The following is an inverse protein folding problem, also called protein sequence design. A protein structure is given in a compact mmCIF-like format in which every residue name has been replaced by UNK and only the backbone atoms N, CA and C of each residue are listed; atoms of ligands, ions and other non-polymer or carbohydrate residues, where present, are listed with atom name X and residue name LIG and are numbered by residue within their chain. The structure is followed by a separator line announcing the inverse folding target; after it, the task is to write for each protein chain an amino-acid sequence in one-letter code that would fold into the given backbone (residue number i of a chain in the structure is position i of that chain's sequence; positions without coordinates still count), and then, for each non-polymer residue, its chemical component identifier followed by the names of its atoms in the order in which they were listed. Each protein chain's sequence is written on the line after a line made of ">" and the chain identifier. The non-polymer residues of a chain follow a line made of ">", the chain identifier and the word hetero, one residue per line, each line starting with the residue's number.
data_IF_906242818104
#
_entry.id   IF_906242818104
#
_cell.length_a   1.000
_cell.length_b   1.000
_cell.length_c   1.000
_cell.angle_alpha   90.00
_cell.angle_beta   90.00
_cell.angle_gamma   90.00
#
_symmetry.space_group_name_H-M   'P 1'
#
loop_
_entity.id
_entity.type
_entity.pdbx_description
1 polymer ?
#
# COMPACT_ATOMS: atom_id res chain seq x y z
N UNK A 1 -17.62 3.05 28.29
CA UNK A 1 -15.99 2.44 27.94
C UNK A 1 -15.57 3.03 27.85
N UNK A 2 -13.90 3.75 28.12
CA UNK A 2 -13.11 4.25 27.43
C UNK A 2 -11.95 3.50 27.12
N UNK A 3 -11.17 4.00 25.87
CA UNK A 3 -10.26 3.07 25.74
C UNK A 3 -9.46 2.95 26.56
N UNK A 4 -9.19 2.20 27.08
CA UNK A 4 -8.15 2.76 28.61
C UNK A 4 -7.59 1.27 28.94
N UNK A 5 -7.90 0.39 28.29
CA UNK A 5 -7.87 -1.21 29.36
C UNK A 5 -7.35 -2.02 27.76
N UNK A 6 -6.80 -2.02 26.86
CA UNK A 6 -6.33 -2.61 26.05
C UNK A 6 -4.79 -2.40 25.77
N UNK A 7 -3.83 -3.59 25.79
CA UNK A 7 -2.56 -3.66 25.66
C UNK A 7 -1.65 -2.76 26.99
N UNK A 8 -1.79 -3.92 27.71
CA UNK A 8 -0.73 -4.00 29.46
C UNK A 8 0.71 -4.89 28.10
N UNK A 9 1.34 -3.52 28.10
CA UNK A 9 2.70 -4.12 27.74
C UNK A 9 3.30 -2.75 28.16
N UNK A 10 3.67 -2.37 29.14
CA UNK A 10 4.95 -1.43 29.22
C UNK A 10 6.15 -1.10 28.85
N UNK A 11 5.73 -0.87 27.63
CA UNK A 11 7.48 -0.19 26.95
C UNK A 11 7.88 0.43 28.00
N UNK A 12 8.51 0.64 28.94
CA UNK A 12 9.24 1.57 29.42
C UNK A 12 9.79 2.62 28.63
N UNK A 13 9.06 4.08 28.83
CA UNK A 13 8.66 5.36 28.05
C UNK A 13 10.14 6.19 28.52
N UNK A 14 11.07 5.57 28.78
CA UNK A 14 12.59 5.63 28.68
C UNK A 14 12.94 5.43 27.65
N UNK A 15 12.59 4.77 26.79
CA UNK A 15 13.31 4.48 25.54
C UNK A 15 13.09 5.27 24.17
N UNK A 16 11.35 5.16 24.23
CA UNK A 16 10.99 6.07 23.00
C UNK A 16 12.15 7.06 22.39
N UNK A 17 11.99 8.25 23.77
CA UNK A 17 12.99 9.42 23.19
C UNK A 17 14.20 9.25 22.84
N UNK A 18 14.69 7.75 23.12
CA UNK A 18 16.36 7.44 22.54
C UNK A 18 15.64 6.71 21.28
N UNK A 19 14.80 6.15 20.61
CA UNK A 19 14.68 5.99 19.66
C UNK A 19 14.46 6.87 18.37
N UNK A 20 13.52 7.69 18.76
CA UNK A 20 12.84 9.30 18.03
C UNK A 20 14.21 9.94 17.81
N UNK A 21 15.39 9.96 18.74
CA UNK A 21 16.68 10.71 19.15
C UNK A 21 17.83 9.66 17.54
N UNK A 22 17.64 8.83 17.80
CA UNK A 22 18.26 7.75 16.98
C UNK A 22 17.85 8.03 15.69
N UNK A 23 16.53 7.59 15.41
CA UNK A 23 15.90 8.31 14.08
C UNK A 23 16.16 9.37 13.63
N UNK A 24 16.07 10.20 14.28
CA UNK A 24 16.55 12.03 14.05
C UNK A 24 18.14 12.12 13.88
N UNK A 25 19.06 11.58 14.46
CA UNK A 25 20.31 11.74 13.88
C UNK A 25 21.16 11.03 12.91
N UNK A 26 20.44 10.16 12.34
CA UNK A 26 21.00 9.07 11.06
C UNK A 26 20.55 9.95 9.66
N UNK A 27 21.34 10.78 8.97
CA UNK A 27 21.08 11.15 7.78
C UNK A 27 20.98 10.03 7.05
N UNK A 28 20.71 8.89 6.97
CA UNK A 28 20.79 7.25 6.27
C UNK A 28 19.25 7.42 5.64
N UNK A 29 19.42 7.46 4.34
CA UNK A 29 18.10 7.59 3.16
C UNK A 29 16.81 6.89 3.95
N UNK A 30 17.22 5.65 4.33
CA UNK A 30 16.00 4.59 4.47
C UNK A 30 15.62 4.79 6.22
N UNK A 31 16.50 5.33 7.31
CA UNK A 31 16.07 5.91 8.50
C UNK A 31 15.20 7.19 8.16
N UNK A 32 15.09 8.14 7.55
CA UNK A 32 14.05 9.14 6.80
C UNK A 32 12.50 8.24 6.52
N UNK A 33 12.93 6.94 5.90
CA UNK A 33 11.63 6.39 5.38
C UNK A 33 10.95 5.53 7.02
N UNK A 34 11.72 5.47 8.06
CA UNK A 34 11.26 5.19 9.35
C UNK A 34 10.34 5.83 10.23
N UNK A 35 10.68 7.24 10.07
CA UNK A 35 9.76 7.96 10.46
C UNK A 35 8.38 7.97 10.10
N UNK A 36 8.43 7.22 8.71
CA UNK A 36 7.18 7.05 8.18
C UNK A 36 6.55 6.01 8.24
N UNK A 37 6.91 4.63 8.56
CA UNK A 37 6.94 3.26 8.29
C UNK A 37 6.08 3.12 9.60
N UNK A 38 5.10 3.50 9.95
CA UNK A 38 3.89 2.63 11.13
C UNK A 38 4.18 2.62 12.35
N UNK A 39 3.20 1.73 12.87
CA UNK A 39 3.18 1.52 14.59
C UNK A 39 4.45 0.47 15.04
N UNK A 40 5.32 1.07 16.06
CA UNK A 40 5.74 0.15 16.93
C UNK A 40 5.15 -0.97 17.33
N UNK A 41 5.28 -2.10 17.02
CA UNK A 41 4.39 -3.40 17.26
C UNK A 41 5.57 -4.10 17.90
N UNK A 42 6.81 -3.67 18.33
CA UNK A 42 7.35 -4.55 19.40
C UNK A 42 8.24 -3.62 19.74
N UNK A 43 9.38 -3.83 21.27
CA UNK A 43 10.28 -2.90 21.68
C UNK A 43 10.68 -3.60 22.96
N UNK A 44 11.70 -4.37 23.09
CA UNK A 44 11.93 -4.95 24.05
C UNK A 44 13.83 -5.51 23.91
N UNK A 45 13.78 -5.33 25.27
CA UNK A 45 15.64 -5.50 25.67
C UNK A 45 16.08 -6.90 25.21
N UNK A 46 17.08 -7.27 24.02
CA UNK A 46 17.46 -8.58 23.68
C UNK A 46 18.84 -8.51 24.62
N UNK A 47 19.63 -9.86 25.11
CA UNK A 47 21.04 -10.07 25.25
C UNK A 47 21.11 -11.40 24.16
N UNK A 48 21.98 -11.03 23.92
CA UNK A 48 22.67 -11.71 22.63
C UNK A 48 23.36 -12.65 22.79
N UNK A 49 23.46 -14.15 22.77
CA UNK A 49 23.81 -14.93 22.82
C UNK A 49 24.21 -15.66 21.39
N UNK A 50 25.45 -16.42 21.93
CA UNK A 50 26.35 -17.76 21.14
C UNK A 50 24.67 -18.38 20.35
N UNK A 51 23.93 -18.50 20.90
CA UNK A 51 22.93 -19.24 20.40
C UNK A 51 22.07 -18.44 19.36
N UNK A 52 21.74 -17.35 19.27
CA UNK A 52 21.03 -16.69 18.49
C UNK A 52 21.76 -16.64 16.71
N UNK A 53 23.26 -16.51 17.56
CA UNK A 53 24.58 -16.63 16.16
C UNK A 53 23.75 -18.03 15.18
N UNK A 54 24.08 -19.34 15.83
CA UNK A 54 23.85 -20.42 15.24
C UNK A 54 22.51 -20.58 14.95
N UNK A 55 21.45 -20.02 15.42
CA UNK A 55 20.22 -20.29 15.01
C UNK A 55 20.30 -19.49 13.50
N UNK A 56 20.98 -18.25 13.12
CA UNK A 56 21.06 -17.56 11.81
C UNK A 56 21.88 -18.92 10.93
N UNK A 57 23.14 -19.01 11.20
CA UNK A 57 24.11 -19.52 11.12
C UNK A 57 23.61 -20.97 10.17
N UNK A 58 22.37 -21.75 10.99
CA UNK A 58 21.34 -22.86 10.50
C UNK A 58 20.58 -22.43 9.48
N UNK A 59 20.11 -21.11 9.56
CA UNK A 59 18.97 -20.70 8.68
C UNK A 59 19.38 -20.47 6.97
N UNK A 60 20.77 -19.64 7.44
CA UNK A 60 22.03 -19.73 5.73
C UNK A 60 21.84 -21.54 5.80
N UNK A 61 22.54 -21.79 6.09
CA UNK A 61 23.27 -23.45 6.13
C UNK A 61 21.93 -23.97 5.33
N UNK A 62 21.04 -24.01 5.68
CA UNK A 62 19.76 -24.72 5.49
C UNK A 62 18.90 -24.36 3.93
N UNK A 63 19.35 -22.84 3.44
CA UNK A 63 18.38 -21.99 2.62
C UNK A 63 19.25 -22.47 0.99
N UNK A 64 18.68 -23.90 0.52
CA UNK A 64 18.96 -23.95 -1.01
C UNK A 64 18.70 -22.93 -1.78
N UNK A 65 19.25 -22.81 -2.96
CA UNK A 65 19.05 -21.31 -3.47
C UNK A 65 19.21 -21.33 -5.81
N UNK A 66 17.78 -21.02 -5.79
CA UNK A 66 17.95 -20.07 -7.11
C UNK A 66 17.51 -18.71 -6.60
N UNK A 67 18.12 -17.74 -6.81
CA UNK A 67 17.75 -16.42 -7.66
C UNK A 67 17.37 -15.59 -6.84
N UNK A 68 16.15 -14.82 -6.29
CA UNK A 68 15.39 -13.51 -4.67
C UNK A 68 15.88 -14.55 -3.33
N UNK A 69 16.68 -15.52 -3.20
CA UNK A 69 17.10 -16.54 -2.31
C UNK A 69 18.36 -15.69 -2.07
N UNK A 70 19.04 -14.75 -2.88
CA UNK A 70 20.62 -14.69 -2.92
C UNK A 70 20.68 -13.76 -2.13
N UNK A 71 19.73 -12.42 -2.13
CA UNK A 71 19.32 -11.33 -1.33
C UNK A 71 19.28 -11.27 -0.15
N UNK A 72 17.93 -12.47 0.19
CA UNK A 72 17.79 -12.76 1.71
C UNK A 72 19.21 -13.67 2.02
N UNK A 73 19.79 -14.47 1.45
CA UNK A 73 20.90 -14.75 2.30
C UNK A 73 22.08 -13.85 2.61
N UNK A 74 22.14 -12.95 1.64
CA UNK A 74 23.36 -11.62 2.17
C UNK A 74 22.92 -10.83 2.98
N UNK A 75 21.46 -10.69 3.35
CA UNK A 75 20.93 -10.10 4.49
C UNK A 75 21.21 -10.88 5.95
N UNK A 76 20.96 -12.26 6.30
CA UNK A 76 20.68 -13.47 7.17
C UNK A 76 22.62 -13.06 7.34
N UNK A 77 23.55 -13.50 6.20
CA UNK A 77 25.25 -13.39 6.40
C UNK A 77 25.56 -11.99 7.30
N UNK A 78 24.63 -11.21 6.62
CA UNK A 78 24.93 -9.87 7.64
C UNK A 78 24.20 -9.35 8.24
N UNK A 79 23.45 -10.01 8.97
CA UNK A 79 22.90 -10.11 10.56
C UNK A 79 23.67 -10.93 11.21
N UNK A 80 23.99 -12.40 10.94
CA UNK A 80 24.95 -12.87 11.63
C UNK A 80 26.22 -12.66 11.70
N UNK A 81 27.17 -11.73 11.16
CA UNK A 81 28.28 -11.03 11.27
C UNK A 81 28.28 -9.90 12.02
N UNK A 82 27.12 -9.42 11.78
CA UNK A 82 26.60 -8.28 12.90
C UNK A 82 26.26 -8.50 14.46
N UNK A 83 25.34 -9.33 14.32
CA UNK A 83 24.68 -9.36 15.92
C UNK A 83 26.03 -10.66 16.77
N UNK A 84 27.15 -11.53 16.02
CA UNK A 84 28.82 -12.01 16.18
C UNK A 84 29.62 -11.40 16.95
N UNK A 85 29.37 -9.54 16.69
CA UNK A 85 30.17 -8.91 17.26
C UNK A 85 29.56 -7.81 18.44
N UNK A 86 28.21 -8.68 18.91
CA UNK A 86 27.61 -8.08 20.26
C UNK A 86 27.12 -9.21 20.96
N UNK A 87 27.61 -10.46 20.72
CA UNK A 87 27.67 -11.89 21.61
C UNK A 87 28.07 -11.24 22.97
N UNK A 88 27.21 -11.45 24.44
CA UNK A 88 27.47 -11.04 25.38
C UNK A 88 26.88 -9.52 25.56
N UNK A 89 26.77 -8.89 24.94
CA UNK A 89 25.91 -7.64 24.94
C UNK A 89 24.19 -7.33 25.02
N UNK A 90 23.61 -6.37 26.14
CA UNK A 90 22.50 -5.70 25.74
C UNK A 90 22.05 -4.92 24.66
N UNK A 91 21.33 -5.09 23.63
CA UNK A 91 20.73 -4.14 22.70
C UNK A 91 19.23 -4.36 22.84
N UNK A 92 18.95 -3.26 22.27
CA UNK A 92 17.35 -2.50 22.10
C UNK A 92 16.91 -3.40 20.64
N UNK A 93 15.95 -4.14 21.04
CA UNK A 93 15.16 -4.68 19.43
C UNK A 93 14.03 -3.71 19.36
N UNK A 94 13.57 -3.14 18.02
CA UNK A 94 12.35 -3.00 18.35
C UNK A 94 11.82 -3.15 16.54
N UNK A 95 10.40 -3.26 16.63
CA UNK A 95 9.79 -3.76 15.16
C UNK A 95 9.23 -2.73 14.81
N UNK A 96 8.64 -2.73 13.59
CA UNK A 96 8.11 -1.76 12.57
C UNK A 96 6.61 -2.49 11.83
N UNK A 97 5.59 -2.47 11.69
CA UNK A 97 4.60 -2.86 10.86
C UNK A 97 4.32 -2.02 9.75
N UNK A 98 4.68 -1.75 8.47
CA UNK A 98 3.89 -0.60 7.68
C UNK A 98 2.50 -1.66 6.81
N UNK A 99 1.43 -0.72 7.46
CA UNK A 99 0.08 -1.17 7.48
C UNK A 99 0.09 -1.07 5.79
N UNK A 100 0.21 -0.84 5.30
CA UNK A 100 -0.27 -0.95 3.80
C UNK A 100 0.47 -1.78 2.71
N UNK A 101 1.92 -2.18 3.58
CA UNK A 101 2.69 -3.71 2.27
C UNK A 101 3.30 -4.65 3.19
N UNK A 102 2.38 -4.94 4.31
CA UNK A 102 2.39 -5.70 5.23
C UNK A 102 4.20 -6.17 5.78
N UNK A 103 4.96 -4.86 5.90
CA UNK A 103 6.21 -5.49 5.25
C UNK A 103 6.71 -5.03 6.86
N UNK A 104 7.43 -6.26 7.83
CA UNK A 104 8.01 -5.52 8.62
C UNK A 104 9.94 -5.11 8.56
N UNK A 105 9.87 -4.42 9.71
CA UNK A 105 11.29 -3.76 9.92
C UNK A 105 11.74 -3.85 11.37
N UNK A 106 12.68 -4.66 11.22
CA UNK A 106 13.30 -4.95 13.03
C UNK A 106 14.53 -3.84 12.79
N UNK A 107 14.57 -3.50 14.23
CA UNK A 107 16.12 -2.49 14.42
C UNK A 107 16.56 -3.31 15.73
N UNK A 108 17.91 -3.34 15.47
CA UNK A 108 18.50 -3.58 17.15
C UNK A 108 19.51 -2.49 17.24
N UNK A 109 19.41 -1.81 18.25
CA UNK A 109 19.74 -0.52 18.91
C UNK A 109 20.97 -1.02 20.02
N UNK A 110 22.79 -0.78 19.54
CA UNK A 110 23.46 -0.72 20.96
C UNK A 110 23.42 0.26 21.70
N UNK A 111 22.78 0.20 23.26
CA UNK A 111 22.40 1.79 24.06
C UNK A 111 23.25 1.70 24.23
N UNK A 112 25.18 1.41 24.20
CA UNK A 112 26.33 1.71 25.00
C UNK A 112 26.28 2.84 23.85
N UNK A 113 26.31 2.69 22.74
CA UNK A 113 27.48 3.65 21.54
C UNK A 113 26.49 4.70 20.67
N UNK A 114 24.81 4.77 21.16
CA UNK A 114 23.91 5.29 20.04
C UNK A 114 24.03 5.61 18.51
N UNK A 115 23.92 4.13 18.37
CA UNK A 115 24.92 3.65 17.01
C UNK A 115 23.81 2.85 15.93
N UNK A 116 23.20 3.02 14.91
CA UNK A 116 22.14 1.95 14.56
C UNK A 116 22.96 1.15 13.93
N UNK A 117 22.67 -0.43 14.87
CA UNK A 117 23.72 -1.14 14.05
C UNK A 117 23.26 -2.25 13.01
N UNK A 118 21.69 -2.00 13.05
CA UNK A 118 21.04 -2.41 11.86
C UNK A 118 19.77 -2.60 11.62
N UNK A 119 19.32 -1.88 10.24
CA UNK A 119 18.29 -1.71 9.63
C UNK A 119 18.68 -3.28 8.51
N UNK A 120 17.82 -4.18 8.85
CA UNK A 120 17.50 -5.37 8.12
C UNK A 120 15.85 -5.51 7.58
N UNK A 121 15.60 -4.76 6.34
CA UNK A 121 13.72 -4.75 6.44
C UNK A 121 13.69 -6.25 5.66
N UNK A 122 13.24 -6.93 6.61
CA UNK A 122 13.00 -8.63 6.17
C UNK A 122 10.91 -8.39 6.50
N UNK A 123 10.54 -8.69 5.22
CA UNK A 123 9.34 -9.15 5.21
C UNK A 123 9.57 -10.43 6.14
N UNK A 124 9.06 -10.37 7.81
CA UNK A 124 9.01 -11.60 8.21
C UNK A 124 7.67 -12.86 7.70
N UNK A 125 7.97 -13.29 7.11
CA UNK A 125 7.12 -14.54 7.41
C UNK A 125 7.37 -15.50 8.97
N UNK A 126 6.63 -15.34 9.30
CA UNK A 126 6.23 -16.15 10.74
C UNK A 126 5.76 -17.67 10.61
N UNK A 127 6.80 -18.41 10.43
CA UNK A 127 7.36 -19.38 9.74
C UNK A 127 6.27 -20.54 10.31
N UNK A 128 5.41 -20.50 11.03
CA UNK A 128 4.60 -21.68 11.29
C UNK A 128 2.97 -21.00 11.92
N UNK A 129 2.80 -19.94 11.83
CA UNK A 129 0.87 -19.82 11.82
C UNK A 129 0.50 -21.02 11.01
N UNK A 130 -0.22 -22.29 11.67
CA UNK A 130 -0.98 -23.06 11.12
C UNK A 130 -2.54 -22.62 10.81
N UNK A 131 -2.51 -23.08 9.80
CA UNK A 131 -3.97 -23.07 8.77
C UNK A 131 -4.93 -23.53 9.82
N UNK A 132 -5.77 -22.13 10.65
CA UNK A 132 -6.91 -22.59 11.35
C UNK A 132 -7.66 -23.76 11.00
N UNK A 133 -7.82 -24.70 11.48
CA UNK A 133 -8.61 -25.87 11.16
C UNK A 133 -9.98 -25.93 11.65
N UNK A 134 -10.71 -24.88 12.19
CA UNK A 134 -12.16 -24.09 12.28
C UNK A 134 -12.71 -22.46 11.96
N UNK A 135 -11.62 -22.31 11.35
CA UNK A 135 -12.17 -20.99 10.84
C UNK A 135 -13.00 -20.80 9.75
N UNK A 136 -13.65 -19.75 9.88
CA UNK A 136 -14.94 -19.43 8.58
C UNK A 136 -14.33 -19.08 7.47
N UNK A 137 -14.61 -19.22 6.17
CA UNK A 137 -14.39 -19.06 5.01
C UNK A 137 -13.55 -17.90 4.92
N UNK A 138 -14.10 -16.49 5.75
CA UNK A 138 -13.62 -15.23 5.66
C UNK A 138 -12.48 -15.28 6.51
N UNK A 139 -12.28 -16.23 7.84
CA UNK A 139 -10.73 -15.96 8.59
C UNK A 139 -10.04 -16.72 7.45
N UNK A 140 -10.26 -18.33 7.09
CA UNK A 140 -9.09 -18.80 6.20
C UNK A 140 -9.28 -18.06 5.28
N UNK A 141 -9.33 -16.87 4.20
CA UNK A 141 -9.17 -16.31 3.24
C UNK A 141 -8.23 -15.10 4.09
N UNK A 142 -8.61 -14.31 4.96
CA UNK A 142 -7.38 -13.24 5.55
C UNK A 142 -6.44 -13.98 6.03
N UNK A 143 -6.54 -15.11 6.50
CA UNK A 143 -5.23 -16.08 6.89
C UNK A 143 -4.28 -16.13 5.34
N UNK A 144 -5.04 -16.74 4.44
CA UNK A 144 -4.49 -16.85 3.41
C UNK A 144 -3.58 -15.62 2.60
N UNK A 145 -3.95 -14.73 2.98
CA UNK A 145 -3.19 -13.24 2.21
C UNK A 145 -2.01 -12.56 3.05
N UNK A 146 -2.54 -13.03 5.08
CA UNK A 146 -1.73 -12.83 5.85
C UNK A 146 -0.38 -13.72 6.00
N UNK A 147 -0.91 -14.93 5.78
CA UNK A 147 0.57 -16.18 6.12
C UNK A 147 0.54 -17.25 5.41
N UNK A 148 -0.39 -17.45 3.97
CA UNK A 148 -0.11 -18.10 3.50
C UNK A 148 1.28 -18.32 2.57
N UNK A 149 2.15 -19.63 2.52
CA UNK A 149 3.30 -19.58 1.70
C UNK A 149 3.96 -19.53 0.57
N UNK A 150 3.83 -18.64 0.01
CA UNK A 150 3.61 -17.91 -1.26
C UNK A 150 3.53 -16.67 -1.64
N UNK A 151 4.04 -16.33 -3.21
CA UNK A 151 3.79 -14.75 -3.39
C UNK A 151 2.64 -14.16 -3.20
N UNK A 152 2.95 -13.19 -3.28
CA UNK A 152 1.75 -12.35 -3.84
C UNK A 152 0.20 -12.97 -4.73
N UNK A 153 1.32 -12.63 -5.64
CA UNK A 153 0.46 -13.92 -6.71
C UNK A 153 -0.34 -15.66 -6.44
N UNK A 154 0.31 -15.95 -5.48
CA UNK A 154 -0.17 -17.33 -5.13
C UNK A 154 -1.28 -17.21 -3.94
N UNK A 155 -0.97 -15.98 -3.30
CA UNK A 155 -1.99 -15.38 -1.58
C UNK A 155 -3.32 -15.43 -2.92
N UNK A 156 -3.21 -14.50 -3.29
CA UNK A 156 -4.17 -14.38 -4.71
C UNK A 156 -5.10 -15.00 -5.08
N UNK A 157 -4.25 -15.96 -5.65
CA UNK A 157 -5.11 -17.18 -6.75
C UNK A 157 -5.60 -18.13 -5.50
N UNK A 158 -5.01 -18.38 -4.48
CA UNK A 158 -5.73 -19.39 -3.47
C UNK A 158 -6.89 -19.19 -2.60
N UNK A 159 -6.68 -17.42 -2.25
CA UNK A 159 -7.84 -16.44 -2.27
C UNK A 159 -8.95 -16.48 -3.24
N UNK A 160 -9.28 -16.81 -4.13
CA UNK A 160 -10.28 -16.68 -5.04
C UNK A 160 -10.46 -17.89 -5.12
N UNK A 161 -9.70 -18.99 -5.52
CA UNK A 161 -9.90 -20.55 -5.79
C UNK A 161 -10.88 -20.83 -4.00
N UNK A 162 -10.26 -20.68 -2.91
CA UNK A 162 -11.13 -20.80 -1.62
C UNK A 162 -12.26 -19.89 -2.18
N UNK A 163 -12.78 -19.06 -2.02
CA UNK A 163 -14.00 -17.90 -2.17
C UNK A 163 -14.88 -18.34 -3.09
N UNK A 164 -14.58 -18.81 -4.50
CA UNK A 164 -15.35 -19.20 -5.50
C UNK A 164 -15.82 -20.74 -5.55
N UNK A 165 -15.49 -21.41 -4.78
CA UNK A 165 -15.22 -22.88 -4.86
C UNK A 165 -16.85 -23.58 -4.52
N UNK A 166 -16.82 -23.67 -6.01
CA UNK A 166 -18.44 -24.04 -6.39
C UNK A 166 -19.63 -23.01 -5.63
N UNK A 167 -19.10 -21.89 -5.56
CA UNK A 167 -20.01 -20.43 -5.91
C UNK A 167 -19.45 -19.58 -6.87
N UNK A 168 -21.06 -18.93 -6.71
CA UNK A 168 -20.85 -17.55 -8.06
C UNK A 168 -20.27 -16.64 -6.79
N UNK A 169 -20.10 -15.22 -7.43
CA UNK A 169 -19.46 -14.31 -7.22
C UNK A 169 -21.19 -13.40 -6.70
N UNK A 170 -22.49 -13.88 -7.21
CA UNK A 170 -23.62 -12.71 -7.06
C UNK A 170 -24.09 -13.80 -5.50
N UNK A 171 -23.38 -14.98 -4.58
CA UNK A 171 -23.91 -15.55 -3.60
C UNK A 171 -22.34 -15.14 -2.36
N UNK A 172 -21.86 -14.40 -3.10
CA UNK A 172 -20.81 -13.88 -1.96
C UNK A 172 -21.08 -13.07 -1.01
N UNK A 173 -21.06 -12.59 0.17
CA UNK A 173 -21.19 -11.59 1.15
C UNK A 173 -20.46 -10.51 1.21
N UNK A 174 -20.43 -8.99 1.36
CA UNK A 174 -19.73 -7.71 0.96
C UNK A 174 -18.50 -7.94 1.11
N UNK A 175 -18.41 -8.76 2.46
CA UNK A 175 -17.02 -8.98 2.81
C UNK A 175 -16.18 -10.17 2.26
N UNK A 176 -16.92 -10.91 1.83
CA UNK A 176 -16.19 -12.22 0.67
C UNK A 176 -15.97 -11.22 -0.74
N UNK A 177 -16.75 -10.01 -1.04
CA UNK A 177 -16.78 -9.74 -2.39
C UNK A 177 -15.16 -8.85 -2.45
N UNK A 178 -15.37 -8.35 -1.09
CA UNK A 178 -13.60 -7.21 -0.98
C UNK A 178 -12.01 -7.83 -0.80
N UNK A 179 -12.56 -9.55 -0.34
CA UNK A 179 -11.30 -10.46 -0.18
C UNK A 179 -11.24 -10.90 -1.51
N UNK A 180 -12.55 -11.17 -2.24
CA UNK A 180 -12.20 -11.97 -3.60
C UNK A 180 -11.40 -10.71 -4.70
N UNK A 181 -12.11 -9.41 -4.72
CA UNK A 181 -11.61 -8.23 -5.33
C UNK A 181 -10.19 -8.09 -5.32
N UNK A 182 -9.37 -8.21 -4.06
CA UNK A 182 -8.50 -8.13 -3.12
C UNK A 182 -7.21 -9.57 -4.00
N UNK A 183 -7.82 -10.58 -4.05
CA UNK A 183 -7.16 -11.42 -4.58
C UNK A 183 -6.87 -11.42 -6.01
N UNK A 184 -8.25 -11.55 -7.01
CA UNK A 184 -7.52 -10.65 -8.03
C UNK A 184 -6.63 -9.87 -8.39
N UNK A 185 -6.94 -8.76 -7.81
CA UNK A 185 -5.76 -7.33 -7.90
C UNK A 185 -4.07 -8.30 -8.13
N UNK A 186 -4.41 -8.97 -6.96
CA UNK A 186 -3.07 -9.96 -6.07
C UNK A 186 -2.26 -10.49 -7.30
N UNK A 187 -3.51 -11.44 -8.10
CA UNK A 187 -2.98 -12.20 -9.15
C UNK A 187 -2.81 -11.14 -10.75
N UNK A 188 -2.66 -9.68 -10.83
CA UNK A 188 -2.30 -9.00 -11.28
C UNK A 188 -4.11 -9.51 -12.96
N UNK A 189 -5.00 -9.77 -12.09
CA UNK A 189 -6.38 -9.42 -12.76
C UNK A 189 -7.61 -8.56 -12.70
N UNK A 190 -6.53 -7.28 -12.91
CA UNK A 190 -7.40 -6.00 -12.17
C UNK A 190 -9.18 -5.77 -12.95
N UNK A 191 -9.25 -6.35 -14.24
CA UNK A 191 -10.51 -5.97 -14.86
C UNK A 191 -11.13 -6.76 -13.93
N UNK A 192 -10.95 -8.15 -13.48
CA UNK A 192 -11.49 -9.29 -12.33
C UNK A 192 -12.53 -8.59 -11.90
N UNK A 193 -10.81 -7.36 -10.65
CA UNK A 193 -11.04 -7.03 -9.30
C UNK A 193 -11.82 -6.28 -9.49
N UNK A 194 -11.89 -5.05 -10.99
CA UNK A 194 -13.08 -3.86 -10.83
C UNK A 194 -14.49 -4.55 -11.42
N UNK A 195 -14.58 -5.81 -11.64
CA UNK A 195 -15.80 -6.14 -12.40
C UNK A 195 -16.61 -6.78 -10.52
N UNK A 196 -15.59 -7.20 -9.61
CA UNK A 196 -16.08 -7.61 -8.32
C UNK A 196 -16.26 -6.38 -7.17
N UNK A 197 -15.84 -4.91 -7.91
CA UNK A 197 -16.11 -4.13 -7.15
C UNK A 197 -16.92 -3.77 -7.88
N UNK A 198 -17.62 -3.25 -8.97
CA UNK A 198 -18.92 -2.94 -9.24
C UNK A 198 -19.77 -3.78 -8.84
N UNK A 199 -19.76 -4.87 -8.62
CA UNK A 199 -20.71 -5.75 -7.49
C UNK A 199 -21.21 -5.22 -6.28
N UNK A 200 -19.98 -4.67 -5.47
CA UNK A 200 -19.88 -4.63 -3.96
C UNK A 200 -20.42 -3.31 -4.54
N UNK A 201 -20.13 -2.49 -5.33
CA UNK A 201 -20.46 -0.37 -4.89
C UNK A 201 -22.59 -0.84 -5.83
N UNK A 202 -22.74 -1.56 -6.51
CA UNK A 202 -24.00 -1.92 -6.65
C UNK A 202 -25.16 -2.46 -5.54
N UNK A 203 -24.30 -3.11 -4.82
CA UNK A 203 -24.84 -3.51 -3.68
C UNK A 203 -24.89 -2.41 -2.73
N UNK A 204 -24.02 -1.53 -2.30
CA UNK A 204 -23.80 -0.61 -1.57
C UNK A 204 -23.93 0.83 -2.63
N UNK A 205 -24.69 1.49 -2.86
CA UNK A 205 -23.90 2.59 -3.66
C UNK A 205 -23.60 4.08 -3.17
N UNK A 206 -23.47 3.77 -1.59
CA UNK A 206 -22.95 4.95 -1.19
C UNK A 206 -21.73 4.84 -0.22
N UNK A 207 -21.47 3.56 -0.89
CA UNK A 207 -20.22 3.03 -0.43
C UNK A 207 -18.76 3.84 -0.81
N UNK A 208 -18.23 4.91 0.01
CA UNK A 208 -16.90 5.51 -0.61
C UNK A 208 -15.75 4.31 -0.42
N UNK A 209 -15.69 3.50 0.14
CA UNK A 209 -14.41 2.19 -0.01
C UNK A 209 -15.21 1.72 -1.07
N UNK A 210 -16.33 1.13 -1.66
CA UNK A 210 -16.24 0.48 -3.27
C UNK A 210 -15.58 1.04 -4.46
N UNK A 211 -16.80 2.59 -4.25
CA UNK A 211 -16.35 3.41 -5.28
C UNK A 211 -14.71 3.90 -5.43
N UNK A 212 -13.98 4.29 -3.94
CA UNK A 212 -12.07 3.88 -4.51
C UNK A 212 -11.88 3.16 -5.14
N UNK A 213 -12.34 1.24 -4.54
CA UNK A 213 -11.89 0.24 -5.19
C UNK A 213 -12.06 0.26 -6.39
N UNK A 214 -13.09 0.32 -7.11
CA UNK A 214 -13.37 0.73 -8.65
C UNK A 214 -12.03 1.61 -9.55
N UNK A 215 -12.66 3.00 -8.96
CA UNK A 215 -11.40 3.38 -9.38
C UNK A 215 -9.89 2.87 -9.43
N UNK A 216 -9.28 2.16 -8.17
CA UNK A 216 -8.15 1.79 -8.29
C UNK A 216 -7.80 1.02 -8.98
N UNK A 217 -9.11 0.05 -9.27
CA UNK A 217 -8.96 -1.15 -10.29
C UNK A 217 -8.62 -0.58 -11.40
N UNK A 218 -9.72 0.34 -12.20
CA UNK A 218 -10.00 0.80 -13.51
C UNK A 218 -8.17 1.71 -13.86
N UNK A 219 -7.77 1.94 -12.77
CA UNK A 219 -6.21 2.65 -13.18
C UNK A 219 -5.37 1.41 -13.33
N UNK A 220 -4.93 0.61 -12.39
CA UNK A 220 -4.37 -0.75 -12.72
C UNK A 220 -4.90 -1.29 -14.04
N UNK A 221 -6.06 -1.23 -14.31
CA UNK A 221 -6.53 -2.59 -15.46
C UNK A 221 -5.80 -1.20 -16.66
N UNK A 222 -5.67 -0.30 -16.65
CA UNK A 222 -5.33 0.62 -17.83
C UNK A 222 -4.15 1.68 -17.78
N UNK A 223 -3.63 0.90 -16.86
CA UNK A 223 -2.16 1.72 -16.31
C UNK A 223 -1.35 2.18 -17.70
N UNK A 224 -1.53 1.76 -18.48
CA UNK A 224 -0.51 2.16 -19.56
C UNK A 224 -1.19 2.33 -21.10
N UNK A 225 -2.77 2.64 -21.10
CA UNK A 225 -3.52 2.67 -22.21
C UNK A 225 -4.10 3.50 -21.87
N UNK A 226 -3.70 4.73 -22.00
CA UNK A 226 -4.70 6.23 -21.85
C UNK A 226 -5.87 6.19 -22.80
N UNK A 227 -6.16 5.39 -23.93
CA UNK A 227 -7.69 5.58 -24.44
C UNK A 227 -8.46 4.27 -23.99
N UNK A 228 -7.82 3.33 -23.68
CA UNK A 228 -8.61 2.29 -22.57
C UNK A 228 -9.43 3.19 -21.58
N UNK A 229 -7.99 3.28 -20.41
CA UNK A 229 -8.66 3.96 -19.50
C UNK A 229 -9.89 5.21 -19.63
N UNK A 230 -9.68 6.00 -19.94
CA UNK A 230 -11.08 7.18 -20.59
C UNK A 230 -12.43 6.04 -21.37
N UNK A 231 -12.42 5.00 -22.10
CA UNK A 231 -13.72 4.24 -22.20
C UNK A 231 -14.07 3.65 -21.26
N UNK A 232 -13.06 3.19 -20.64
CA UNK A 232 -13.60 2.68 -18.83
C UNK A 232 -14.07 3.39 -18.30
N UNK A 233 -13.88 4.84 -18.28
CA UNK A 233 -14.34 6.03 -17.29
C UNK A 233 -15.70 6.05 -17.83
N UNK A 234 -16.40 6.03 -19.02
CA UNK A 234 -17.34 6.12 -20.00
C UNK A 234 -18.30 4.95 -20.01
N UNK A 235 -17.75 3.70 -19.90
CA UNK A 235 -18.76 2.67 -19.63
C UNK A 235 -19.09 3.55 -18.05
N UNK A 236 -18.44 3.11 -17.11
CA UNK A 236 -18.78 3.47 -15.71
C UNK A 236 -19.82 4.07 -15.74
N UNK A 237 -19.41 5.37 -16.37
CA UNK A 237 -20.36 6.43 -16.25
C UNK A 237 -22.04 6.20 -17.33
N UNK A 238 -21.67 5.61 -18.38
CA UNK A 238 -23.08 4.82 -18.83
C UNK A 238 -23.94 3.83 -18.10
N UNK A 239 -23.15 3.29 -17.53
CA UNK A 239 -23.45 1.63 -16.66
C UNK A 239 -24.04 2.41 -15.54
N UNK A 240 -23.70 3.83 -15.35
CA UNK A 240 -24.28 4.05 -13.83
C UNK A 240 -23.75 3.27 -12.74
N UNK A 241 -22.61 3.17 -12.47
CA UNK A 241 -21.86 2.61 -11.42
C UNK A 241 -21.06 3.83 -10.50
N UNK A 242 -22.24 3.93 -9.66
CA UNK A 242 -21.52 5.15 -9.17
C UNK A 242 -22.12 6.42 -9.29
N UNK A 243 -21.60 7.44 -8.65
CA UNK A 243 -22.08 9.01 -9.06
C UNK A 243 -21.18 9.46 -10.47
N UNK A 244 -21.51 9.64 -11.51
CA UNK A 244 -21.21 9.92 -12.68
C UNK A 244 -19.85 11.35 -12.56
N UNK A 245 -19.81 12.05 -12.32
CA UNK A 245 -19.03 13.57 -11.55
C UNK A 245 -17.72 12.92 -11.11
N UNK A 246 -17.77 11.71 -10.41
CA UNK A 246 -16.69 10.80 -10.01
C UNK A 246 -15.52 10.46 -11.11
N UNK A 247 -16.29 10.32 -11.61
CA UNK A 247 -15.80 9.45 -13.16
C UNK A 247 -15.15 10.33 -14.03
N UNK A 248 -16.20 11.87 -14.49
CA UNK A 248 -15.83 13.03 -14.93
C UNK A 248 -14.83 13.58 -14.49
N UNK A 249 -14.07 13.50 -13.00
CA UNK A 249 -12.83 13.46 -12.17
C UNK A 249 -11.54 12.51 -12.51
N UNK A 250 -11.69 11.70 -12.68
CA UNK A 250 -11.25 10.72 -12.62
C UNK A 250 -10.46 10.93 -14.01
N UNK A 251 -11.02 11.43 -14.92
CA UNK A 251 -10.63 11.20 -16.68
C UNK A 251 -10.25 13.08 -16.56
N UNK A 252 -10.41 13.44 -15.94
CA UNK A 252 -9.56 14.81 -16.28
C UNK A 252 -8.11 15.08 -15.14
N UNK A 253 -8.13 14.34 -13.61
CA UNK A 253 -6.98 14.13 -13.22
C UNK A 253 -5.81 13.48 -14.21
N UNK A 254 -6.47 12.19 -15.05
CA UNK A 254 -5.55 11.22 -15.72
C UNK A 254 -4.98 11.85 -17.07
N UNK A 255 -6.09 13.12 -17.53
CA UNK A 255 -5.20 13.90 -18.67
C UNK A 255 -4.60 14.62 -18.26
N UNK A 256 -4.39 15.10 -17.10
CA UNK A 256 -4.05 16.31 -16.24
C UNK A 256 -2.46 15.79 -16.25
N UNK A 257 -2.49 14.54 -15.58
CA UNK A 257 -0.74 13.61 -15.38
C UNK A 257 -0.27 13.66 -16.68
N UNK A 258 -1.02 13.06 -17.47
CA UNK A 258 -0.57 13.42 -19.00
C UNK A 258 0.13 14.50 -19.19
N UNK A 259 -0.50 15.44 -19.35
CA UNK A 259 -0.31 16.54 -20.21
C UNK A 259 0.78 17.41 -19.51
N UNK A 260 0.75 16.94 -18.23
CA UNK A 260 2.42 17.72 -17.67
C UNK A 260 3.52 17.00 -17.22
N UNK A 261 3.29 15.83 -18.10
CA UNK A 261 4.64 14.35 -17.42
C UNK A 261 4.85 13.92 -16.66
N UNK A 262 3.62 14.06 -15.67
CA UNK A 262 4.05 13.47 -14.86
C UNK A 262 3.95 11.51 -14.39
N UNK A 263 3.62 11.16 -15.76
CA UNK A 263 3.93 9.62 -15.97
C UNK A 263 5.04 9.34 -17.32
N UNK A 264 5.71 10.72 -16.94
CA UNK A 264 6.88 10.33 -18.23
C UNK A 264 8.15 10.40 -17.31
N UNK A 265 8.10 11.33 -16.32
CA UNK A 265 9.30 11.14 -14.82
C UNK A 265 9.06 11.33 -13.76
N UNK A 266 9.23 10.41 -13.04
CA UNK A 266 8.94 9.46 -12.07
C UNK A 266 9.21 10.71 -10.73
N UNK A 267 9.97 11.42 -10.97
CA UNK A 267 10.26 12.65 -9.83
C UNK A 267 10.18 13.56 -9.91
N UNK A 268 9.24 14.64 -11.12
CA UNK A 268 9.01 15.73 -11.00
C UNK A 268 7.77 16.30 -10.42
N UNK A 269 7.02 16.98 -9.30
CA UNK A 269 5.87 17.32 -9.07
C UNK A 269 5.68 18.57 -9.96
N UNK A 270 4.75 18.88 -11.01
CA UNK A 270 4.58 19.77 -11.88
C UNK A 270 4.60 20.33 -10.83
N UNK A 271 4.88 21.95 -11.04
CA UNK A 271 4.05 22.88 -10.24
C UNK A 271 3.42 24.48 -11.37
N UNK A 272 2.52 25.43 -10.99
CA UNK A 272 2.12 26.63 -11.54
C UNK A 272 3.50 26.94 -12.27
N UNK A 273 3.63 27.52 -13.48
CA UNK A 273 4.41 27.85 -14.49
C UNK A 273 5.53 27.15 -14.62
N UNK A 274 5.35 25.83 -14.49
CA UNK A 274 6.51 24.61 -15.33
C UNK A 274 6.08 24.53 -16.54
N UNK A 275 7.06 23.70 -16.90
CA UNK A 275 6.51 23.44 -18.93
C UNK A 275 5.64 22.31 -19.08
N UNK A 276 4.60 22.56 -19.33
CA UNK A 276 3.68 21.50 -20.06
C UNK A 276 3.94 20.74 -21.29
N UNK A 277 4.01 19.05 -21.01
CA UNK A 277 4.54 18.64 -22.52
C UNK A 277 3.48 18.56 -23.25
N UNK A 278 2.36 18.47 -22.99
CA UNK A 278 1.03 18.24 -23.66
C UNK A 278 -0.22 18.88 -23.67
N UNK A 279 -0.53 20.60 -23.48
CA UNK A 279 -0.97 21.39 -23.58
C UNK A 279 -2.21 21.45 -24.47
N UNK A 280 -2.31 20.79 -25.41
CA UNK A 280 -3.84 20.37 -25.81
C UNK A 280 -4.20 20.03 -25.23
N UNK A 281 -3.98 18.69 -24.60
CA UNK A 281 -4.79 17.60 -23.62
C UNK A 281 -5.89 18.29 -22.60
N UNK A 282 -4.91 19.80 -22.30
CA UNK A 282 -5.62 20.31 -21.42
C UNK A 282 -7.02 20.78 -21.33
N UNK A 283 -7.63 21.08 -22.98
CA UNK A 283 -8.83 21.39 -23.13
C UNK A 283 -9.91 20.11 -22.63
N UNK A 284 -9.22 18.61 -23.50
CA UNK A 284 -9.92 17.49 -22.75
C UNK A 284 -10.57 17.52 -21.13
N UNK A 285 -9.34 17.84 -20.75
CA UNK A 285 -9.36 17.83 -19.13
C UNK A 285 -10.64 18.67 -18.54
N UNK A 286 -10.05 19.83 -18.77
CA UNK A 286 -11.10 21.36 -18.90
C UNK A 286 -12.62 20.62 -19.11
N UNK A 287 -13.38 20.23 -20.48
CA UNK A 287 -14.37 19.68 -20.56
C UNK A 287 -15.04 18.14 -19.66
N UNK A 288 -13.78 17.91 -19.20
CA UNK A 288 -14.31 16.38 -18.52
C UNK A 288 -14.94 17.09 -16.90
N UNK A 289 -14.01 18.26 -16.25
CA UNK A 289 -14.14 18.88 -15.06
C UNK A 289 -15.53 19.50 -15.57
N UNK A 290 -15.77 20.25 -16.27
CA UNK A 290 -17.00 20.98 -16.72
C UNK A 290 -18.01 19.78 -16.54
N UNK A 291 -17.92 18.54 -17.19
CA UNK A 291 -19.17 17.41 -16.92
C UNK A 291 -19.08 17.35 -15.75
N UNK A 292 -18.34 17.35 -14.97
CA UNK A 292 -18.27 17.11 -13.53
C UNK A 292 -19.13 17.74 -12.43
N UNK A 293 -18.78 19.25 -13.34
CA UNK A 293 -19.88 20.23 -12.62
C UNK A 293 -21.16 20.39 -12.76
N UNK A 294 -21.42 20.37 -14.00
CA UNK A 294 -22.80 19.94 -14.31
C UNK A 294 -23.55 18.73 -13.48
N UNK A 295 -23.14 18.32 -13.07
CA UNK A 295 -23.60 16.82 -11.88
C UNK A 295 -23.18 17.65 -10.66
N UNK A 296 -22.16 17.60 -10.21
CA UNK A 296 -22.23 18.22 -8.88
C UNK A 296 -21.73 19.60 -8.89
N UNK A 297 -22.20 20.93 -9.07
CA UNK A 297 -21.63 22.14 -8.55
C UNK A 297 -21.01 22.69 -7.78
N UNK A 298 -21.12 21.64 -6.56
CA UNK A 298 -20.48 22.41 -5.33
C UNK A 298 -18.89 21.49 -5.23
N UNK A 299 -18.20 20.68 -6.00
CA UNK A 299 -17.59 20.50 -6.53
C UNK A 299 -15.86 20.98 -6.18
N UNK A 300 -16.54 22.72 -6.99
CA UNK A 300 -15.55 24.14 -7.08
C UNK A 300 -14.74 24.11 -5.35
N UNK A 301 -15.88 24.19 -4.53
CA UNK A 301 -15.24 24.42 -3.25
C UNK A 301 -14.83 23.05 -2.29
N UNK A 302 -14.58 22.32 -2.89
CA UNK A 302 -14.46 21.03 -1.76
C UNK A 302 -12.23 20.42 -2.42
N UNK A 303 -11.41 20.01 -1.34
CA UNK A 303 -10.40 19.62 -1.17
C UNK A 303 -9.42 20.66 -1.97
N UNK A 304 -8.36 20.31 -2.58
CA UNK A 304 -7.40 20.81 -2.96
C UNK A 304 -7.87 21.41 -4.52
N UNK A 305 -9.14 21.22 -4.72
CA UNK A 305 -9.68 21.62 -6.80
C UNK A 305 -8.53 22.40 -7.59
N UNK A 306 -8.62 23.43 -6.88
CA UNK A 306 -7.38 24.95 -7.08
C UNK A 306 -5.82 24.42 -7.58
N UNK A 307 -5.48 23.43 -6.78
CA UNK A 307 -4.41 22.99 -6.79
C UNK A 307 -4.27 22.08 -7.66
N UNK A 308 -5.11 21.07 -7.88
CA UNK A 308 -5.04 19.56 -8.33
C UNK A 308 -5.28 19.74 -9.95
N UNK A 309 -6.22 20.74 -10.19
CA UNK A 309 -6.24 21.58 -11.42
C UNK A 309 -5.33 22.62 -11.87
N UNK A 310 -4.73 23.07 -11.10
CA UNK A 310 -3.99 24.32 -11.69
C UNK A 310 -3.44 24.21 -13.00
N UNK A 311 -3.09 23.52 -13.85
CA UNK A 311 -2.28 22.73 -14.60
C UNK A 311 -3.74 23.89 -15.73
N UNK A 312 -4.30 23.57 -15.63
CA UNK A 312 -6.09 23.80 -16.71
C UNK A 312 -6.43 24.94 -16.42
N UNK A 313 -6.33 26.01 -15.35
CA UNK A 313 -6.30 27.46 -14.81
C UNK A 313 -5.61 28.17 -15.26
N UNK A 314 -4.30 27.94 -16.20
CA UNK A 314 -3.22 28.24 -17.07
C UNK A 314 -3.65 28.77 -18.29
N UNK A 315 -4.44 28.06 -19.21
CA UNK A 315 -5.45 28.45 -19.93
C UNK A 315 -6.64 29.67 -19.25
N UNK A 316 -6.28 30.85 -20.03
CA UNK A 316 -7.09 31.73 -19.63
C UNK A 316 -8.67 31.51 -19.82
N UNK A 317 -9.26 31.06 -21.08
CA UNK A 317 -10.28 30.35 -21.15
C UNK A 317 -11.23 29.40 -20.26
N UNK A 318 -10.11 28.73 -19.44
CA UNK A 318 -10.80 27.49 -18.44
C UNK A 318 -10.94 28.43 -16.95
N UNK A 319 -10.29 29.83 -16.41
CA UNK A 319 -10.58 30.40 -14.94
C UNK A 319 -11.62 30.30 -14.41
N UNK A 320 -12.89 30.10 -15.50
CA UNK A 320 -14.39 30.19 -14.83
C UNK A 320 -14.35 28.86 -14.13
N UNK A 321 -13.73 27.82 -14.51
CA UNK A 321 -13.65 26.53 -13.41
C UNK A 321 -13.28 26.66 -11.85
N UNK A 322 -12.51 27.72 -11.64
CA UNK A 322 -11.91 27.96 -10.76
C UNK A 322 -12.78 27.73 -9.76
N UNK A 323 -12.49 27.39 -7.76
CA UNK A 323 -13.11 27.47 -7.04
C UNK A 323 -13.28 28.84 -5.96
#
# INVERSE_FOLDING_TARGET
>A
MSVEEWIDGRVEFEHVPLVRRVMAANDHPQVAMIGMLGEITLLVEHYVTVEDVQILESEIASTAVPGRRVDALKLLNLRSDLLGQYVGKRLLRARFTKAWEYSTYELTIDLESESIVTMAGFAWRDPTVEEPVDASLIERVRWIFEHYPGTGRDRGKQAVETLLAGRDMGSLSSEELHLLAQGYNWCNLNANAMEVAKVGLSREPESREWLSRVGMYLRSACMDAFPQFLSACDLCIAERVGPPEVWHLMKADYIVAIAVGAYEIEELEWSPGDEILHPELLRLAAESMEAALVCEPELRGRGNWNERFAAVFELTEFRHLMG
#
